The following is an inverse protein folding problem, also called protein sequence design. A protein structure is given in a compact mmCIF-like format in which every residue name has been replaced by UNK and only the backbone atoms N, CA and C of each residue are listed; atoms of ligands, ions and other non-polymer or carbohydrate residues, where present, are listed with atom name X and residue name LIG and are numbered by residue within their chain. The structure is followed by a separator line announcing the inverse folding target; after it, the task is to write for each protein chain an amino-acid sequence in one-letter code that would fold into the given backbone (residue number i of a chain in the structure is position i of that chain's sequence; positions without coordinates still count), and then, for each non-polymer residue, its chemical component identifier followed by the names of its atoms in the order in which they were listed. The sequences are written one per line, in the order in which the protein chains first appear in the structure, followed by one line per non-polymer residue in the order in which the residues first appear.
data_IF_598028856059
#
_entry.id   IF_598028856059
#
_cell.length_a   1.000
_cell.length_b   1.000
_cell.length_c   1.000
_cell.angle_alpha   90.00
_cell.angle_beta   90.00
_cell.angle_gamma   90.00
#
_symmetry.space_group_name_H-M   'P 1'
#
loop_
_entity.id
_entity.type
_entity.pdbx_description
1 polymer ?
#
# COMPACT_ATOMS: atom_id res chain seq x y z
N UNK A 1 16.95 28.05 41.46
CA UNK A 1 17.06 27.55 42.73
C UNK A 1 17.82 26.43 42.71
N UNK A 2 18.57 26.65 43.82
CA UNK A 2 18.91 26.09 45.34
C UNK A 2 19.36 24.22 44.88
N UNK A 3 20.29 23.75 45.41
CA UNK A 3 21.23 23.82 46.70
C UNK A 3 22.64 23.22 46.75
N UNK A 4 23.45 24.18 47.13
CA UNK A 4 24.42 23.71 47.64
C UNK A 4 24.91 23.05 49.03
N UNK A 5 26.20 22.97 49.20
CA UNK A 5 26.67 22.48 50.71
C UNK A 5 26.82 21.03 51.11
N UNK A 6 28.02 20.27 51.10
CA UNK A 6 29.64 20.40 51.83
C UNK A 6 29.76 19.44 52.80
N UNK A 7 30.83 19.13 53.60
CA UNK A 7 31.04 19.09 54.71
C UNK A 7 30.93 17.34 54.87
N UNK A 8 32.47 16.64 55.31
CA UNK A 8 33.16 17.14 56.27
C UNK A 8 34.14 16.22 56.63
N UNK A 9 35.85 16.59 56.60
CA UNK A 9 36.29 15.96 57.68
C UNK A 9 36.54 14.81 58.45
N UNK A 10 37.07 13.91 58.86
CA UNK A 10 39.10 14.30 59.11
C UNK A 10 39.20 13.56 60.63
N UNK A 11 40.71 13.86 61.00
CA UNK A 11 41.20 13.25 62.28
C UNK A 11 41.91 11.61 62.02
N UNK A 12 42.92 11.64 62.87
CA UNK A 12 44.40 12.02 63.62
C UNK A 12 45.57 11.02 63.87
N UNK A 13 46.34 11.54 63.64
CA UNK A 13 47.09 11.40 64.98
C UNK A 13 48.55 11.26 64.59
N UNK A 14 49.72 11.73 64.93
CA UNK A 14 50.98 12.11 65.66
C UNK A 14 52.15 10.53 66.24
N UNK A 15 53.01 11.11 66.79
CA UNK A 15 53.88 11.76 66.45
C UNK A 15 55.44 11.72 66.19
N UNK A 16 56.41 12.39 66.08
CA UNK A 16 58.13 12.25 66.60
C UNK A 16 59.17 11.48 66.60
N UNK A 17 59.91 12.02 66.35
CA UNK A 17 61.33 12.66 66.36
C UNK A 17 62.51 11.71 66.09
N UNK A 18 63.33 13.38 65.41
CA UNK A 18 64.51 13.09 65.90
C UNK A 18 66.29 12.37 65.14
N UNK A 19 66.69 12.87 64.18
CA UNK A 19 68.49 12.71 63.90
C UNK A 19 69.45 11.45 64.00
N UNK A 20 70.14 11.79 63.06
CA UNK A 20 71.17 11.99 62.53
C UNK A 20 72.33 10.98 61.90
N UNK A 21 72.99 11.31 61.20
CA UNK A 21 74.36 11.09 60.34
C UNK A 21 74.54 9.61 59.98
N UNK A 22 75.20 9.39 59.03
CA UNK A 22 75.70 9.74 58.13
C UNK A 22 76.71 8.55 57.54
N UNK A 23 77.33 8.31 56.34
CA UNK A 23 78.37 7.88 55.58
C UNK A 23 78.30 6.27 55.48
N UNK A 24 78.24 5.88 54.34
CA UNK A 24 79.36 5.30 53.53
C UNK A 24 79.91 3.76 53.56
N UNK A 25 79.50 2.40 53.10
CA UNK A 25 80.34 1.20 53.00
C UNK A 25 80.54 0.58 51.90
N UNK A 26 81.40 1.25 50.85
CA UNK A 26 81.21 0.03 49.50
C UNK A 26 81.73 -1.15 50.01
N UNK A 27 80.83 -2.09 50.11
CA UNK A 27 81.00 -3.93 50.21
C UNK A 27 80.32 -4.27 48.45
N UNK A 28 81.43 -4.26 48.15
CA UNK A 28 80.89 -5.31 46.75
C UNK A 28 79.87 -6.28 46.71
N UNK A 29 78.88 -6.53 46.64
CA UNK A 29 77.95 -7.14 45.81
C UNK A 29 76.12 -6.93 45.85
N UNK A 30 76.25 -5.95 46.16
CA UNK A 30 75.09 -5.39 45.56
C UNK A 30 74.22 -6.12 43.80
N UNK A 31 74.20 -7.62 43.60
CA UNK A 31 73.45 -7.32 42.49
C UNK A 31 72.01 -6.59 42.43
N UNK A 32 71.85 -5.82 41.52
CA UNK A 32 70.66 -4.91 41.63
C UNK A 32 69.66 -6.57 40.84
N UNK A 33 68.34 -6.01 41.39
CA UNK A 33 67.13 -6.60 41.10
C UNK A 33 67.46 -7.22 40.47
N UNK A 34 67.84 -6.10 39.06
CA UNK A 34 67.99 -6.79 37.36
C UNK A 34 68.80 -7.40 37.19
N UNK A 35 70.00 -7.39 37.52
CA UNK A 35 71.38 -7.68 37.02
C UNK A 35 71.60 -9.50 36.51
N UNK A 36 70.67 -9.80 36.62
CA UNK A 36 70.38 -11.36 35.88
C UNK A 36 68.92 -11.81 35.14
N UNK A 37 68.18 -10.72 35.22
CA UNK A 37 66.49 -10.81 35.05
C UNK A 37 66.93 -10.21 33.27
N UNK A 38 66.31 -11.20 32.37
CA UNK A 38 66.12 -10.55 30.94
C UNK A 38 64.47 -10.95 30.55
N UNK A 39 64.28 -10.01 30.20
CA UNK A 39 62.38 -9.63 30.03
C UNK A 39 62.16 -9.65 28.31
N UNK A 40 63.23 -10.55 27.51
CA UNK A 40 62.96 -10.56 26.63
C UNK A 40 62.56 -8.96 25.64
N UNK A 41 61.16 -8.97 25.56
CA UNK A 41 60.70 -7.93 24.76
C UNK A 41 60.36 -6.82 25.75
N UNK A 42 61.15 -6.30 26.45
CA UNK A 42 60.93 -5.57 27.77
C UNK A 42 62.42 -5.13 28.20
N UNK A 43 62.01 -4.11 29.33
CA UNK A 43 63.47 -3.49 30.19
C UNK A 43 63.02 -3.98 31.40
N UNK A 44 64.53 -4.74 32.24
CA UNK A 44 63.90 -4.99 33.75
C UNK A 44 64.04 -3.47 34.26
N UNK A 45 63.35 -3.23 35.26
CA UNK A 45 63.21 -2.20 36.48
C UNK A 45 63.31 -2.19 37.57
N UNK A 46 63.65 -2.00 38.22
CA UNK A 46 64.15 -2.09 39.45
C UNK A 46 62.80 -1.55 40.77
N UNK A 47 61.63 -2.20 41.66
CA UNK A 47 60.73 -1.72 41.83
C UNK A 47 60.94 -2.19 43.53
N UNK A 48 61.24 -1.18 44.51
CA UNK A 48 61.24 -1.39 45.45
C UNK A 48 61.95 -2.49 45.71
N UNK A 49 63.31 -3.23 45.37
CA UNK A 49 64.32 -4.26 45.77
C UNK A 49 63.80 -5.28 45.12
N UNK A 50 63.15 -5.22 44.08
CA UNK A 50 62.37 -6.92 43.13
C UNK A 50 62.69 -6.37 41.61
N UNK A 51 62.86 -7.00 40.85
CA UNK A 51 62.99 -6.76 39.73
C UNK A 51 61.40 -6.84 39.20
N UNK A 52 61.22 -6.35 37.99
CA UNK A 52 59.69 -6.03 37.77
C UNK A 52 59.93 -5.87 35.92
N UNK A 53 59.27 -6.37 34.98
CA UNK A 53 59.31 -6.25 33.63
C UNK A 53 58.62 -4.98 33.25
N UNK A 54 59.26 -3.86 32.39
CA UNK A 54 58.30 -2.54 32.18
C UNK A 54 58.46 -3.51 29.61
N UNK A 55 57.16 -4.06 29.68
CA UNK A 55 57.33 -4.23 28.27
C UNK A 55 57.25 -3.46 27.58
N UNK A 56 57.74 -3.54 25.96
CA UNK A 56 57.40 -2.84 25.12
C UNK A 56 55.68 -3.03 24.82
N UNK A 57 55.37 -2.01 23.69
CA UNK A 57 54.25 -1.89 23.43
C UNK A 57 53.84 -3.00 22.82
N UNK A 58 52.53 -3.92 22.74
CA UNK A 58 52.39 -5.03 22.11
C UNK A 58 52.50 -5.95 23.10
N UNK A 59 53.42 -5.96 24.60
CA UNK A 59 53.43 -7.23 25.08
C UNK A 59 53.45 -7.19 26.75
N UNK A 60 52.91 -7.69 27.39
CA UNK A 60 52.12 -7.76 29.08
C UNK A 60 53.79 -8.72 29.52
N UNK A 61 53.69 -8.21 31.16
CA UNK A 61 54.28 -9.38 31.78
C UNK A 61 53.85 -10.40 32.08
N UNK A 62 54.24 -11.59 32.30
CA UNK A 62 53.97 -12.82 32.98
C UNK A 62 55.27 -13.06 34.09
N UNK A 63 55.40 -12.57 34.90
CA UNK A 63 56.44 -12.39 35.70
C UNK A 63 57.72 -11.84 35.46
N UNK A 64 58.53 -12.55 35.22
CA UNK A 64 59.95 -11.86 34.53
C UNK A 64 60.05 -12.04 32.78
N UNK A 65 58.68 -12.14 32.48
CA UNK A 65 58.92 -11.97 30.61
C UNK A 65 58.09 -12.03 29.74
N UNK A 66 57.90 -10.77 29.18
CA UNK A 66 57.01 -10.01 28.86
C UNK A 66 56.49 -11.05 27.30
N UNK A 67 55.30 -11.22 27.54
CA UNK A 67 54.56 -12.28 26.48
C UNK A 67 53.70 -11.39 25.50
N UNK A 68 53.65 -11.55 24.11
CA UNK A 68 53.10 -11.00 23.46
C UNK A 68 51.52 -10.69 23.47
N UNK A 69 51.05 -9.58 23.58
CA UNK A 69 49.55 -9.13 23.58
C UNK A 69 49.01 -9.66 22.13
N UNK A 70 48.13 -10.95 22.47
CA UNK A 70 47.63 -11.83 21.89
C UNK A 70 46.81 -10.48 21.16
N UNK A 71 46.23 -9.58 20.45
CA UNK A 71 44.74 -8.80 20.08
C UNK A 71 43.99 -9.98 19.66
N UNK A 72 43.33 -11.15 20.44
CA UNK A 72 42.31 -11.90 19.96
C UNK A 72 40.88 -11.17 19.44
N UNK A 73 40.70 -10.80 18.38
CA UNK A 73 39.72 -10.46 17.64
C UNK A 73 38.31 -11.11 17.45
N UNK A 74 37.85 -11.13 18.11
CA UNK A 74 36.26 -11.88 18.79
C UNK A 74 35.27 -11.03 17.07
N UNK A 75 35.32 -11.76 16.30
CA UNK A 75 33.96 -12.12 15.64
C UNK A 75 32.72 -11.53 15.97
N UNK A 76 32.14 -10.66 14.96
CA UNK A 76 30.45 -9.81 15.34
C UNK A 76 29.44 -10.75 15.75
N UNK A 77 28.71 -10.21 15.94
CA UNK A 77 27.59 -11.38 16.35
C UNK A 77 26.05 -10.82 16.20
N UNK A 78 25.27 -11.66 15.25
CA UNK A 78 24.03 -11.09 15.43
C UNK A 78 23.21 -11.22 16.44
N UNK A 79 22.55 -10.44 16.94
CA UNK A 79 21.62 -10.17 18.05
C UNK A 79 20.10 -10.29 17.80
N UNK A 80 19.69 -9.97 17.10
CA UNK A 80 18.36 -10.52 15.78
C UNK A 80 18.02 -11.26 15.60
N UNK A 81 17.26 -11.95 15.42
CA UNK A 81 16.26 -13.37 15.04
C UNK A 81 15.40 -12.57 13.66
N UNK A 82 15.81 -12.98 12.49
CA UNK A 82 15.12 -12.95 11.32
C UNK A 82 13.47 -13.23 11.17
N UNK A 83 12.70 -12.75 10.43
CA UNK A 83 11.09 -13.61 10.16
C UNK A 83 11.73 -14.54 9.30
N UNK A 84 10.92 -15.47 9.86
CA UNK A 84 10.22 -17.42 9.00
C UNK A 84 9.38 -16.92 8.21
N UNK A 85 8.02 -15.87 8.23
CA UNK A 85 7.15 -15.96 7.50
C UNK A 85 7.35 -14.31 6.56
N UNK A 86 6.66 -14.27 5.24
CA UNK A 86 6.17 -13.16 4.46
C UNK A 86 4.86 -13.36 3.65
N UNK A 87 4.11 -12.44 3.49
CA UNK A 87 2.97 -12.53 2.44
C UNK A 87 3.51 -11.32 1.35
N UNK A 88 3.01 -12.41 0.59
CA UNK A 88 3.23 -11.45 -0.77
C UNK A 88 2.35 -10.24 -1.00
N UNK A 89 2.98 -9.24 -1.63
CA UNK A 89 2.52 -7.57 -2.37
C UNK A 89 2.49 -7.27 -0.52
N UNK A 90 2.84 -7.40 0.56
CA UNK A 90 3.59 -6.70 1.50
C UNK A 90 4.98 -6.97 1.95
N UNK A 91 5.53 -5.12 1.92
CA UNK A 91 6.72 -5.13 2.05
C UNK A 91 7.43 -5.57 3.64
N UNK A 92 7.67 -6.87 3.54
CA UNK A 92 8.39 -7.63 4.85
C UNK A 92 9.90 -6.88 5.13
N UNK A 93 9.68 -5.78 6.44
CA UNK A 93 10.96 -5.46 7.46
C UNK A 93 11.64 -6.23 8.35
N UNK A 94 13.13 -6.21 8.57
CA UNK A 94 13.76 -6.56 9.47
C UNK A 94 14.64 -5.37 9.94
N UNK A 95 14.08 -5.28 11.05
CA UNK A 95 15.38 -4.55 11.72
C UNK A 95 16.43 -5.15 12.60
N UNK A 96 17.69 -5.43 12.08
CA UNK A 96 18.38 -6.37 13.09
C UNK A 96 19.63 -5.51 13.78
N UNK A 97 20.31 -6.34 14.53
CA UNK A 97 21.36 -5.88 15.73
C UNK A 97 22.44 -6.47 15.31
N UNK A 98 23.69 -6.17 14.87
CA UNK A 98 24.72 -6.79 15.53
C UNK A 98 25.86 -6.22 16.12
N UNK A 99 26.94 -6.50 17.06
CA UNK A 99 27.35 -6.69 18.29
C UNK A 99 28.85 -7.33 17.89
N UNK A 100 29.99 -6.37 18.43
CA UNK A 100 30.87 -6.63 18.54
C UNK A 100 31.30 -6.79 20.26
N UNK A 101 32.32 -7.40 20.72
CA UNK A 101 33.07 -7.69 21.87
C UNK A 101 34.22 -6.49 22.26
N UNK A 102 34.89 -6.14 21.13
CA UNK A 102 36.24 -5.27 21.17
C UNK A 102 35.79 -4.09 20.77
N UNK A 103 34.62 -3.77 20.53
CA UNK A 103 34.39 -2.64 19.95
C UNK A 103 34.71 -1.75 18.78
N UNK A 104 34.64 -2.36 17.73
CA UNK A 104 35.38 -2.40 16.06
C UNK A 104 34.20 -1.44 15.24
N UNK A 105 34.26 -0.91 14.89
CA UNK A 105 33.20 -0.15 14.09
C UNK A 105 32.75 -1.87 12.84
N UNK A 106 31.04 -1.63 12.34
CA UNK A 106 30.79 -2.55 11.62
C UNK A 106 29.85 -2.13 10.53
N UNK A 107 30.68 -3.20 9.95
CA UNK A 107 29.87 -3.11 8.07
C UNK A 107 28.73 -3.96 7.73
N UNK A 108 27.68 -3.44 6.92
CA UNK A 108 27.02 -4.84 6.73
C UNK A 108 26.92 -4.51 5.08
N UNK A 109 26.38 -5.55 4.19
CA UNK A 109 25.89 -5.96 3.51
C UNK A 109 25.36 -6.94 2.77
N UNK A 110 24.46 -7.16 1.98
CA UNK A 110 23.25 -8.04 1.36
C UNK A 110 24.53 -9.17 0.77
N UNK A 111 24.60 -10.14 1.29
CA UNK A 111 25.02 -11.43 0.93
C UNK A 111 24.73 -12.06 -0.60
N UNK A 112 25.88 -12.86 -1.45
CA UNK A 112 25.49 -13.12 -2.54
C UNK A 112 24.66 -14.39 -2.64
N UNK A 113 24.67 -15.33 -1.29
CA UNK A 113 23.44 -16.20 -1.22
C UNK A 113 21.86 -15.86 -1.30
N UNK A 114 21.65 -14.28 -1.14
CA UNK A 114 20.21 -13.65 -0.99
C UNK A 114 19.48 -13.84 -1.58
N UNK A 115 17.90 -14.35 -1.83
CA UNK A 115 17.50 -14.59 -2.87
C UNK A 115 16.18 -13.53 -2.93
N UNK A 116 15.90 -13.10 -1.76
CA UNK A 116 14.46 -12.23 -1.23
C UNK A 116 14.59 -11.05 -1.63
N UNK A 117 15.89 -10.55 -2.49
CA UNK A 117 16.26 -9.28 -3.63
C UNK A 117 15.76 -7.71 -2.78
N UNK A 118 16.09 -8.22 -1.61
CA UNK A 118 15.71 -6.79 -0.47
C UNK A 118 16.76 -6.25 -0.95
N UNK A 119 16.77 -4.59 -0.51
CA UNK A 119 17.68 -3.68 0.16
C UNK A 119 17.64 -3.62 1.39
N UNK A 120 19.26 -3.30 1.94
CA UNK A 120 19.75 -3.17 3.38
C UNK A 120 20.13 -1.68 3.41
N UNK A 121 20.15 -0.91 4.19
CA UNK A 121 20.17 0.71 5.02
C UNK A 121 21.00 0.35 6.28
N UNK A 122 21.99 0.57 6.63
CA UNK A 122 22.58 0.65 7.45
C UNK A 122 22.46 1.77 8.59
N UNK A 123 22.38 1.81 9.93
CA UNK A 123 22.08 3.20 10.89
C UNK A 123 23.62 3.52 11.38
N UNK A 124 24.94 2.21 11.06
CA UNK A 124 26.34 2.78 11.42
C UNK A 124 26.18 2.71 13.49
N UNK A 125 25.90 2.29 13.83
CA UNK A 125 25.35 1.91 15.56
C UNK A 125 25.43 0.64 15.77
N UNK A 126 25.62 -0.32 14.65
CA UNK A 126 25.47 -2.06 14.95
C UNK A 126 24.34 -2.25 14.36
N UNK A 127 22.81 -1.53 14.27
CA UNK A 127 21.69 -1.83 13.23
C UNK A 127 21.52 -1.60 12.36
N UNK A 128 20.62 -2.16 11.77
CA UNK A 128 20.23 -1.48 10.23
C UNK A 128 18.73 -2.16 10.07
N UNK A 129 17.82 -1.78 8.84
CA UNK A 129 17.17 -2.42 7.98
C UNK A 129 17.45 -3.63 6.73
N UNK A 130 16.65 -4.23 6.81
CA UNK A 130 16.45 -5.44 5.59
C UNK A 130 15.30 -5.26 5.39
N UNK A 131 14.78 -4.79 4.03
CA UNK A 131 13.16 -5.02 3.66
C UNK A 131 13.23 -5.11 2.26
N UNK A 132 11.85 -6.21 1.70
CA UNK A 132 12.28 -7.01 0.45
C UNK A 132 10.55 -6.83 0.21
N UNK A 133 10.10 -7.55 -0.67
CA UNK A 133 8.38 -7.94 -1.21
C UNK A 133 8.72 -8.50 -2.10
N UNK A 134 7.50 -9.69 -2.01
CA UNK A 134 7.80 -10.63 -2.94
C UNK A 134 6.16 -10.27 -4.20
N UNK A 135 6.39 -10.10 -5.27
CA UNK A 135 5.04 -10.30 -5.99
C UNK A 135 4.32 -11.32 -6.55
N UNK A 136 4.49 -12.54 -6.09
CA UNK A 136 3.79 -13.70 -6.62
C UNK A 136 4.37 -14.98 -5.79
N UNK A 137 3.64 -15.28 -4.27
CA UNK A 137 3.89 -16.86 -3.96
C UNK A 137 3.73 -17.69 -4.84
N UNK A 138 2.92 -17.60 -6.06
CA UNK A 138 2.63 -19.03 -6.58
C UNK A 138 3.67 -19.37 -7.39
N UNK A 139 4.74 -18.35 -7.91
CA UNK A 139 5.87 -18.38 -8.32
C UNK A 139 7.27 -18.35 -7.66
N UNK A 140 7.09 -17.95 -6.34
CA UNK A 140 8.06 -17.57 -5.32
C UNK A 140 7.47 -18.34 -3.50
N UNK A 141 7.36 -19.46 -3.65
CA UNK A 141 6.85 -19.88 -2.18
C UNK A 141 7.75 -19.79 -1.27
N UNK A 142 8.95 -19.42 -1.36
CA UNK A 142 10.15 -19.71 -0.56
C UNK A 142 10.82 -18.64 -0.89
N UNK A 143 11.90 -17.67 -0.56
CA UNK A 143 13.04 -16.97 -0.30
C UNK A 143 14.31 -16.81 0.54
N UNK A 144 15.50 -16.89 0.41
CA UNK A 144 16.23 -16.97 1.50
C UNK A 144 16.70 -15.52 1.49
N UNK A 145 17.15 -14.68 2.56
CA UNK A 145 17.46 -13.43 3.51
C UNK A 145 18.72 -13.79 3.76
N UNK A 146 19.91 -13.23 3.47
CA UNK A 146 21.14 -13.29 3.47
C UNK A 146 21.83 -12.20 3.86
N UNK A 147 22.27 -11.45 5.09
CA UNK A 147 22.89 -10.44 5.24
C UNK A 147 24.05 -10.60 6.18
N UNK A 148 25.36 -10.19 5.93
CA UNK A 148 26.57 -9.90 6.52
C UNK A 148 26.75 -8.97 7.49
N UNK A 149 28.04 -9.23 8.41
CA UNK A 149 28.18 -8.53 9.62
C UNK A 149 29.89 -8.11 9.78
N UNK A 150 30.37 -7.52 9.58
CA UNK A 150 32.52 -7.52 9.28
C UNK A 150 32.66 -6.30 10.47
N UNK A 151 33.82 -7.12 11.16
CA UNK A 151 34.45 -5.90 11.84
C UNK A 151 35.33 -5.53 11.13
N UNK A 152 35.79 -5.43 9.96
CA UNK A 152 36.91 -5.34 9.12
C UNK A 152 37.75 -6.56 9.03
N UNK A 153 37.86 -7.58 10.10
CA UNK A 153 38.63 -9.26 9.94
C UNK A 153 38.38 -10.29 10.16
N UNK A 154 36.80 -10.18 10.50
CA UNK A 154 35.97 -11.62 10.06
C UNK A 154 34.67 -11.02 9.93
N UNK A 155 33.89 -11.82 9.05
CA UNK A 155 32.55 -12.02 8.34
C UNK A 155 31.89 -12.95 9.15
N UNK A 156 30.51 -12.25 9.61
CA UNK A 156 29.40 -12.95 9.92
C UNK A 156 28.29 -12.84 9.28
N UNK A 157 27.46 -14.17 8.73
CA UNK A 157 26.52 -14.29 7.81
C UNK A 157 25.21 -14.84 9.07
N UNK A 158 24.09 -13.91 8.56
CA UNK A 158 23.17 -14.02 9.20
C UNK A 158 22.06 -14.87 8.33
N UNK A 159 21.39 -15.53 7.95
CA UNK A 159 20.80 -16.26 7.20
C UNK A 159 19.59 -16.94 7.41
N UNK A 160 18.47 -16.81 7.02
CA UNK A 160 16.82 -17.49 7.21
C UNK A 160 16.06 -17.42 6.05
N UNK A 161 16.08 -18.70 5.60
CA UNK A 161 14.63 -19.22 4.56
C UNK A 161 13.03 -18.50 5.41
N UNK A 162 12.80 -17.86 4.14
CA UNK A 162 11.39 -16.93 5.02
C UNK A 162 10.31 -17.90 3.74
N UNK A 163 9.19 -18.16 4.78
CA UNK A 163 7.95 -19.24 3.91
C UNK A 163 7.53 -17.68 3.57
N UNK A 164 6.76 -17.92 1.98
CA UNK A 164 5.71 -16.93 1.37
C UNK A 164 4.82 -17.36 1.44
N UNK A 165 3.89 -16.78 1.93
CA UNK A 165 2.00 -17.04 1.56
C UNK A 165 1.57 -16.59 1.24
N UNK A 166 0.74 -16.86 0.08
CA UNK A 166 -0.13 -15.81 -0.82
C UNK A 166 -1.06 -14.83 0.23
N UNK A 167 -0.81 -14.03 -0.12
CA UNK A 167 -2.36 -12.90 0.64
C UNK A 167 -3.16 -13.50 0.22
N UNK A 168 -3.55 -13.84 1.63
CA UNK A 168 -4.97 -14.17 1.89
C UNK A 168 -5.63 -12.92 1.27
N UNK A 169 -6.50 -13.70 0.07
CA UNK A 169 -7.40 -12.32 -0.60
C UNK A 169 -8.54 -12.06 0.30
N UNK A 170 -8.47 -11.00 1.07
CA UNK A 170 -9.21 -10.44 1.96
C UNK A 170 -10.76 -10.32 1.21
N UNK A 171 -11.21 -11.51 1.44
CA UNK A 171 -13.06 -11.90 1.16
C UNK A 171 -13.23 -10.14 1.04
N UNK A 172 -13.14 -9.67 -0.10
CA UNK A 172 -14.09 -7.93 -0.05
C UNK A 172 -15.38 -7.65 0.61
N UNK A 173 -15.47 -8.03 1.72
CA UNK A 173 -16.69 -8.56 2.28
C UNK A 173 -17.74 -7.17 2.15
N UNK A 174 -18.72 -6.60 1.47
CA UNK A 174 -19.60 -5.57 1.05
C UNK A 174 -20.53 -6.04 2.28
N UNK A 175 -20.16 -5.13 2.73
CA UNK A 175 -21.67 -5.15 4.32
C UNK A 175 -23.06 -4.38 3.60
N UNK A 176 -22.88 -3.86 2.52
CA UNK A 176 -23.84 -3.52 1.93
C UNK A 176 -24.62 -2.20 2.45
N UNK A 177 -23.36 -1.41 2.70
CA UNK A 177 -24.02 -0.51 4.16
C UNK A 177 -23.62 1.26 2.81
N UNK A 178 -22.67 0.93 2.07
CA UNK A 178 -21.98 2.15 0.84
C UNK A 178 -23.44 1.88 -0.37
N UNK A 179 -24.09 3.06 -0.81
CA UNK A 179 -25.06 3.34 -1.63
C UNK A 179 -25.19 3.96 -3.02
N UNK A 180 -23.88 4.60 -2.43
CA UNK A 180 -23.14 5.19 -4.23
C UNK A 180 -24.20 6.54 -4.15
N UNK A 181 -24.57 6.48 -5.06
CA UNK A 181 -25.67 7.86 -5.72
C UNK A 181 -27.27 7.43 -5.36
N UNK A 182 -27.11 6.07 -4.89
CA UNK A 182 -28.57 5.10 -4.40
C UNK A 182 -28.74 5.62 -3.16
N UNK A 183 -28.58 6.91 -2.75
CA UNK A 183 -28.51 6.74 -1.17
C UNK A 183 -29.19 7.31 -0.43
N UNK A 184 -30.31 8.08 -1.06
CA UNK A 184 -31.26 8.82 -1.04
C UNK A 184 -31.13 9.72 0.31
N UNK A 185 -30.06 10.62 0.28
CA UNK A 185 -29.22 11.55 1.23
C UNK A 185 -30.29 13.05 0.49
N UNK A 186 -30.21 13.80 1.38
CA UNK A 186 -31.45 15.60 0.75
C UNK A 186 -30.65 15.77 0.34
N UNK A 187 -31.22 16.48 -0.69
CA UNK A 187 -30.90 17.40 -1.82
C UNK A 187 -30.33 18.63 -1.34
N UNK A 188 -28.90 18.90 -1.70
CA UNK A 188 -28.42 20.40 -1.50
C UNK A 188 -28.43 21.40 -2.53
N UNK A 189 -29.95 20.71 -3.57
CA UNK A 189 -30.04 21.56 -4.74
C UNK A 189 -28.36 21.20 -5.97
N UNK A 190 -27.89 20.62 -5.43
CA UNK A 190 -26.45 20.48 -6.09
C UNK A 190 -25.93 18.69 -6.71
N UNK A 191 -26.56 18.00 -5.60
CA UNK A 191 -26.37 16.56 -5.82
C UNK A 191 -27.21 15.58 -6.85
N UNK A 192 -26.36 14.79 -7.24
CA UNK A 192 -26.74 13.85 -8.17
C UNK A 192 -27.28 12.55 -7.43
N UNK A 193 -27.32 12.45 -6.25
CA UNK A 193 -28.00 11.58 -5.38
C UNK A 193 -29.22 11.42 -5.17
N UNK A 194 -30.11 10.06 -5.13
CA UNK A 194 -31.22 10.19 -4.70
C UNK A 194 -31.79 8.90 -4.88
N UNK A 195 -32.97 8.65 -4.75
CA UNK A 195 -33.58 7.14 -4.89
C UNK A 195 -33.44 6.32 -3.74
N UNK A 196 -34.03 5.43 -3.75
CA UNK A 196 -33.60 3.87 -2.77
C UNK A 196 -32.99 2.66 -3.77
N UNK A 197 -32.58 1.65 -3.08
CA UNK A 197 -31.96 0.53 -3.72
C UNK A 197 -33.09 -0.43 -3.58
N UNK A 198 -33.37 -1.14 -4.59
CA UNK A 198 -34.34 -1.96 -5.09
C UNK A 198 -33.44 -3.47 -5.39
N UNK A 199 -33.72 -4.46 -4.77
CA UNK A 199 -32.89 -5.77 -5.05
C UNK A 199 -33.37 -6.79 -5.98
N UNK A 200 -34.91 -6.14 -5.88
CA UNK A 200 -36.07 -6.72 -6.95
C UNK A 200 -36.31 -6.43 -8.26
N UNK A 201 -36.30 -6.72 -9.52
CA UNK A 201 -36.82 -5.95 -10.28
C UNK A 201 -38.27 -5.30 -10.38
N UNK A 202 -38.19 -3.96 -11.21
CA UNK A 202 -39.78 -3.30 -10.77
C UNK A 202 -40.42 -4.34 -11.64
N UNK A 203 -42.02 -3.60 -11.18
CA UNK A 203 -43.16 -4.43 -11.89
C UNK A 203 -43.02 -4.27 -13.50
N UNK A 204 -43.23 -5.38 -14.14
CA UNK A 204 -43.60 -5.15 -15.59
C UNK A 204 -44.73 -4.55 -15.98
N UNK A 205 -45.69 -4.18 -15.23
CA UNK A 205 -46.24 -3.13 -15.99
C UNK A 205 -45.89 -1.55 -15.77
N UNK A 206 -44.25 -1.38 -15.36
CA UNK A 206 -43.97 -0.24 -15.29
C UNK A 206 -43.16 0.03 -16.51
N UNK A 207 -44.22 0.86 -17.52
CA UNK A 207 -43.60 1.29 -18.07
C UNK A 207 -43.34 2.69 -19.07
N UNK A 208 -41.96 2.99 -19.42
CA UNK A 208 -42.05 4.30 -20.18
C UNK A 208 -41.92 4.37 -21.52
N UNK A 209 -42.41 3.73 -22.35
CA UNK A 209 -42.50 3.21 -23.83
C UNK A 209 -41.02 3.25 -24.18
N UNK A 210 -39.83 2.82 -23.38
CA UNK A 210 -38.48 3.18 -24.01
C UNK A 210 -38.27 1.77 -25.31
N UNK A 211 -39.29 0.66 -24.92
CA UNK A 211 -39.40 -0.29 -25.38
C UNK A 211 -39.26 0.06 -27.43
N UNK A 212 -40.40 0.96 -27.30
CA UNK A 212 -40.71 1.46 -28.90
C UNK A 212 -39.84 2.29 -29.37
N UNK A 213 -38.40 2.94 -28.38
CA UNK A 213 -37.16 3.38 -28.93
C UNK A 213 -36.51 1.87 -29.41
N UNK A 214 -36.24 0.98 -28.93
CA UNK A 214 -35.43 -0.04 -28.95
C UNK A 214 -36.01 -0.74 -30.42
N UNK A 215 -37.19 -0.82 -30.70
CA UNK A 215 -38.10 -1.30 -31.93
C UNK A 215 -37.19 -0.44 -33.05
N UNK A 216 -37.10 0.71 -33.24
CA UNK A 216 -36.30 1.65 -34.15
C UNK A 216 -35.10 1.63 -33.99
N UNK A 217 -34.42 1.23 -33.46
CA UNK A 217 -32.99 0.95 -32.84
C UNK A 217 -32.01 0.60 -34.41
N UNK A 218 -31.30 2.32 -34.83
CA UNK A 218 -30.92 2.17 -36.04
C UNK A 218 -29.76 0.81 -35.70
N UNK A 219 -28.85 0.70 -37.00
CA UNK A 219 -27.71 -0.39 -36.99
C UNK A 219 -26.41 0.71 -35.83
N UNK A 220 -25.79 -0.31 -35.38
CA UNK A 220 -24.41 0.13 -34.64
C UNK A 220 -23.84 1.11 -35.01
N UNK A 221 -23.26 2.59 -34.89
CA UNK A 221 -22.62 3.53 -35.72
C UNK A 221 -23.34 4.48 -36.33
N UNK A 222 -24.62 4.55 -36.17
CA UNK A 222 -25.83 5.13 -36.87
C UNK A 222 -26.67 6.14 -35.92
N UNK A 223 -27.54 7.04 -36.31
CA UNK A 223 -28.23 7.71 -35.77
C UNK A 223 -29.93 7.57 -36.53
N UNK A 224 -30.74 8.01 -35.74
CA UNK A 224 -32.13 7.69 -36.38
C UNK A 224 -33.28 8.75 -35.96
N UNK A 225 -33.55 10.02 -36.33
CA UNK A 225 -34.72 11.05 -36.20
C UNK A 225 -35.59 10.30 -35.59
N UNK A 226 -36.29 10.89 -34.33
CA UNK A 226 -37.45 10.25 -34.12
C UNK A 226 -38.36 10.87 -33.42
N UNK A 227 -40.14 10.62 -32.88
CA UNK A 227 -40.55 12.04 -32.64
C UNK A 227 -40.98 10.89 -31.54
N UNK A 228 -40.68 10.11 -30.32
CA UNK A 228 -41.45 10.06 -29.25
C UNK A 228 -41.58 9.99 -27.85
N UNK A 229 -42.45 10.41 -27.32
CA UNK A 229 -42.84 10.90 -26.02
C UNK A 229 -42.71 9.48 -24.78
N UNK A 230 -41.82 9.80 -24.25
CA UNK A 230 -41.23 9.02 -22.69
C UNK A 230 -41.81 9.42 -21.62
N UNK A 231 -42.87 8.95 -20.91
CA UNK A 231 -43.43 9.25 -19.91
C UNK A 231 -43.26 8.57 -18.44
N UNK A 232 -42.82 9.17 -17.26
CA UNK A 232 -42.10 8.69 -16.13
C UNK A 232 -40.66 7.93 -16.40
N UNK A 233 -39.89 7.92 -16.85
CA UNK A 233 -39.10 6.70 -16.96
C UNK A 233 -37.88 7.60 -15.72
N UNK A 234 -37.19 6.48 -14.97
CA UNK A 234 -36.93 6.50 -14.17
C UNK A 234 -35.01 6.75 -14.36
N UNK A 235 -34.67 8.00 -13.95
CA UNK A 235 -33.35 8.27 -14.15
C UNK A 235 -32.41 7.04 -12.99
N UNK A 236 -31.53 6.06 -13.44
CA UNK A 236 -30.83 4.97 -12.73
C UNK A 236 -29.77 5.16 -12.33
N UNK A 237 -29.33 6.12 -12.95
CA UNK A 237 -27.72 6.85 -12.64
C UNK A 237 -27.36 8.23 -13.18
N UNK A 238 -26.33 8.97 -12.39
CA UNK A 238 -26.32 10.03 -13.08
C UNK A 238 -25.03 10.69 -13.04
N UNK A 239 -24.16 11.46 -14.21
CA UNK A 239 -23.42 12.28 -13.81
C UNK A 239 -22.74 13.08 -14.66
N UNK A 240 -21.52 13.85 -14.30
CA UNK A 240 -21.40 15.39 -14.60
C UNK A 240 -19.72 15.54 -15.56
N UNK A 241 -19.77 15.52 -17.12
CA UNK A 241 -18.72 15.44 -17.45
C UNK A 241 -19.04 16.49 -18.77
N UNK A 242 -17.50 17.34 -19.08
CA UNK A 242 -17.74 18.23 -20.13
C UNK A 242 -18.45 19.35 -20.06
N UNK A 243 -18.86 19.91 -18.66
CA UNK A 243 -20.07 21.18 -18.49
C UNK A 243 -21.21 20.41 -18.73
N UNK A 244 -21.75 18.88 -18.81
CA UNK A 244 -23.07 18.63 -18.75
C UNK A 244 -23.49 17.50 -18.02
N UNK A 245 -24.48 17.60 -17.44
CA UNK A 245 -25.32 16.30 -17.06
C UNK A 245 -25.51 15.11 -17.84
N UNK A 246 -24.98 13.99 -17.75
CA UNK A 246 -24.95 12.99 -18.24
C UNK A 246 -26.21 11.87 -17.23
N UNK A 247 -27.21 10.78 -18.13
CA UNK A 247 -27.72 10.24 -17.21
C UNK A 247 -28.10 9.02 -17.99
N UNK A 248 -28.42 7.77 -17.36
CA UNK A 248 -29.00 6.87 -17.89
C UNK A 248 -30.69 6.85 -17.23
N UNK A 249 -31.37 6.15 -17.65
CA UNK A 249 -32.96 6.35 -17.44
C UNK A 249 -33.66 4.86 -18.07
N UNK A 250 -34.51 4.62 -17.03
CA UNK A 250 -35.19 2.90 -17.59
C UNK A 250 -36.51 2.60 -17.30
N UNK A 251 -36.83 1.79 -17.99
CA UNK A 251 -38.42 1.23 -17.26
C UNK A 251 -38.15 0.04 -17.21
N UNK A 252 -39.19 -1.05 -16.68
CA UNK A 252 -39.18 -2.48 -16.32
C UNK A 252 -38.80 -3.25 -17.03
N UNK A 253 -39.00 -2.66 -18.75
CA UNK A 253 -38.12 -3.61 -20.39
C UNK A 253 -36.89 -3.55 -20.55
N UNK A 254 -36.05 -1.71 -20.47
CA UNK A 254 -35.08 -1.64 -21.22
C UNK A 254 -34.66 -0.03 -20.30
N UNK A 255 -33.25 -0.25 -20.72
CA UNK A 255 -32.51 1.43 -20.02
C UNK A 255 -31.62 1.65 -21.35
N UNK A 256 -31.61 3.18 -21.18
CA UNK A 256 -31.08 3.78 -21.85
C UNK A 256 -29.72 4.74 -21.43
N UNK A 257 -29.25 5.58 -21.99
CA UNK A 257 -27.85 6.20 -21.84
C UNK A 257 -28.38 7.65 -22.71
N UNK A 258 -28.84 8.84 -22.11
CA UNK A 258 -29.03 10.12 -22.01
C UNK A 258 -27.57 10.80 -22.34
N UNK A 259 -27.26 11.17 -23.62
CA UNK A 259 -26.28 11.35 -23.96
C UNK A 259 -26.34 12.80 -25.16
N UNK A 260 -26.84 14.23 -24.67
CA UNK A 260 -26.83 15.32 -25.05
C UNK A 260 -25.89 15.94 -25.46
N UNK A 261 -25.39 16.56 -26.98
CA UNK A 261 -25.07 17.58 -27.03
C UNK A 261 -24.58 18.69 -25.96
N UNK A 262 -24.02 19.64 -26.39
CA UNK A 262 -23.94 21.16 -25.05
C UNK A 262 -25.25 22.16 -25.63
N UNK A 263 -25.93 21.63 -26.89
CA UNK A 263 -26.95 22.28 -27.16
C UNK A 263 -27.90 22.72 -25.87
N UNK A 264 -27.75 24.13 -25.29
CA UNK A 264 -28.99 24.58 -24.37
C UNK A 264 -30.27 24.52 -24.41
N UNK A 265 -30.66 24.38 -25.81
CA UNK A 265 -31.91 24.31 -25.44
C UNK A 265 -32.65 22.70 -25.42
N UNK A 266 -31.46 21.82 -25.42
CA UNK A 266 -31.60 20.71 -25.23
C UNK A 266 -31.87 19.99 -23.19
N UNK A 267 -31.27 21.13 -22.76
CA UNK A 267 -30.50 20.42 -21.40
C UNK A 267 -32.45 20.68 -20.39
N UNK A 268 -32.13 19.63 -19.56
CA UNK A 268 -33.38 19.28 -18.69
C UNK A 268 -33.00 21.04 -17.81
N UNK A 269 -34.32 21.18 -17.25
CA UNK A 269 -34.07 23.11 -16.66
C UNK A 269 -34.21 22.42 -15.02
N UNK A 270 -33.87 20.98 -15.00
CA UNK A 270 -33.43 20.54 -13.49
C UNK A 270 -32.38 19.88 -12.96
N UNK A 271 -31.56 19.46 -12.09
CA UNK A 271 -30.00 18.75 -11.59
C UNK A 271 -31.13 17.31 -11.68
N UNK A 272 -30.80 16.60 -13.13
CA UNK A 272 -31.11 15.04 -13.16
C UNK A 272 -30.24 14.33 -11.60
N UNK A 273 -31.03 13.55 -11.16
CA UNK A 273 -30.97 12.64 -9.52
C UNK A 273 -31.49 11.75 -9.78
N UNK A 274 -30.94 10.66 -9.17
CA UNK A 274 -30.72 8.93 -9.53
C UNK A 274 -32.35 8.57 -8.56
N UNK A 275 -32.92 7.95 -9.49
CA UNK A 275 -34.15 7.59 -8.42
C UNK A 275 -35.28 8.86 -8.62
N UNK A 276 -35.07 9.51 -9.59
CA UNK A 276 -36.35 11.07 -10.46
C UNK A 276 -37.21 10.13 -11.47
N UNK A 277 -38.00 10.32 -11.85
CA UNK A 277 -38.94 10.00 -12.65
C UNK A 277 -39.39 11.43 -13.70
N UNK A 278 -39.00 11.27 -14.80
CA UNK A 278 -38.89 12.46 -16.11
C UNK A 278 -39.93 12.09 -17.38
N UNK A 279 -40.14 12.73 -17.81
CA UNK A 279 -40.97 12.79 -18.94
C UNK A 279 -40.01 13.65 -20.06
N UNK A 280 -40.41 13.40 -21.12
CA UNK A 280 -39.92 14.25 -22.53
C UNK A 280 -40.02 13.74 -23.88
N UNK A 281 -39.80 14.24 -25.22
CA UNK A 281 -39.43 13.69 -26.00
C UNK A 281 -38.82 13.44 -26.81
N UNK A 282 -38.50 12.29 -27.27
CA UNK A 282 -36.74 12.17 -27.89
C UNK A 282 -37.37 12.29 -29.38
N UNK A 283 -36.17 13.10 -29.92
CA UNK A 283 -36.08 13.29 -31.24
C UNK A 283 -34.69 12.76 -32.00
N UNK A 284 -33.73 12.12 -31.58
CA UNK A 284 -33.13 11.39 -32.06
C UNK A 284 -32.47 10.26 -31.19
N UNK A 285 -32.14 8.87 -31.55
CA UNK A 285 -31.16 7.62 -31.06
C UNK A 285 -30.04 7.45 -31.79
N UNK A 286 -29.35 6.99 -31.21
CA UNK A 286 -27.79 6.54 -31.45
C UNK A 286 -27.87 4.98 -31.59
N UNK A 287 -27.30 4.20 -31.49
CA UNK A 287 -26.74 3.18 -31.33
C UNK A 287 -25.07 2.94 -31.77
N UNK A 288 -24.49 3.45 -30.40
CA UNK A 288 -23.15 3.55 -30.34
C UNK A 288 -22.55 2.61 -29.93
N UNK A 289 -21.82 1.76 -30.95
CA UNK A 289 -21.66 0.48 -30.61
C UNK A 289 -22.04 -0.41 -29.38
N UNK A 290 -23.58 -0.63 -30.12
CA UNK A 290 -24.13 -1.48 -29.52
C UNK A 290 -24.62 -1.43 -27.95
N UNK A 291 -24.16 -0.02 -27.73
CA UNK A 291 -25.12 1.25 -26.34
C UNK A 291 -26.38 1.54 -27.03
N UNK A 292 -27.35 1.94 -26.19
CA UNK A 292 -28.52 2.48 -26.86
C UNK A 292 -28.47 3.92 -25.82
N UNK A 293 -28.22 4.96 -26.61
CA UNK A 293 -27.97 6.41 -26.67
C UNK A 293 -29.55 7.37 -27.02
N UNK A 294 -29.75 8.40 -26.56
CA UNK A 294 -30.66 9.38 -26.96
C UNK A 294 -29.56 10.72 -26.97
N UNK A 295 -29.52 10.98 -28.46
CA UNK A 295 -28.40 11.87 -28.42
C UNK A 295 -29.16 13.27 -28.89
N UNK A 296 -30.57 13.29 -29.42
CA UNK A 296 -31.45 14.63 -29.00
C UNK A 296 -32.52 14.60 -28.63
N UNK A 297 -33.41 15.47 -28.13
CA UNK A 297 -34.11 15.58 -27.46
C UNK A 297 -35.26 17.03 -27.45
N UNK A 298 -36.41 17.25 -27.27
CA UNK A 298 -37.49 18.62 -27.85
C UNK A 298 -37.12 18.93 -25.84
N UNK A 299 -36.20 19.65 -25.73
CA UNK A 299 -36.10 20.32 -24.52
C UNK A 299 -37.15 21.81 -23.70
N UNK A 300 -38.19 21.55 -24.43
CA UNK A 300 -38.97 22.30 -23.95
C UNK A 300 -40.09 21.51 -23.56
N UNK A 301 -39.89 19.78 -23.44
CA UNK A 301 -40.92 19.04 -23.40
C UNK A 301 -40.64 18.30 -21.89
N UNK A 302 -39.01 18.68 -21.09
CA UNK A 302 -38.64 18.07 -20.14
C UNK A 302 -39.87 18.78 -18.81
N UNK A 303 -40.31 17.25 -18.38
CA UNK A 303 -40.69 17.62 -16.51
C UNK A 303 -40.12 16.23 -15.94
N UNK A 304 -40.36 16.85 -14.86
CA UNK A 304 -39.49 15.98 -13.59
C UNK A 304 -40.86 15.71 -12.64
N UNK A 305 -41.33 14.68 -12.48
CA UNK A 305 -42.72 14.09 -12.40
C UNK A 305 -42.19 13.48 -10.88
N UNK A 306 -41.18 13.35 -10.45
CA UNK A 306 -41.19 13.03 -9.34
C UNK A 306 -39.97 12.55 -8.31
N UNK A 307 -39.32 12.01 -7.78
CA UNK A 307 -38.12 11.55 -6.71
C UNK A 307 -38.32 11.15 -5.95
N UNK A 308 -37.22 9.84 -5.48
CA UNK A 308 -37.10 8.96 -4.33
C UNK A 308 -37.68 7.95 -4.50
N UNK A 309 -37.90 7.44 -6.22
CA UNK A 309 -38.04 5.77 -6.46
C UNK A 309 -36.97 5.19 -6.42
N UNK A 310 -37.43 3.70 -6.28
CA UNK A 310 -36.33 2.45 -6.50
C UNK A 310 -35.61 2.78 -7.28
N UNK A 311 -34.46 2.08 -7.40
CA UNK A 311 -33.47 1.90 -8.75
C UNK A 311 -33.17 0.52 -8.25
N UNK A 312 -33.49 -0.51 -9.50
CA UNK A 312 -32.88 -1.77 -8.92
C UNK A 312 -31.02 -1.69 -9.43
N UNK A 313 -30.98 -3.18 -8.51
CA UNK A 313 -29.48 -2.83 -8.64
C UNK A 313 -29.30 -4.18 -8.96
N UNK A 314 -28.53 -4.76 -9.84
CA UNK A 314 -27.88 -6.87 -9.95
C UNK A 314 -26.86 -6.71 -9.20
N UNK A 315 -27.21 -7.44 -8.26
CA UNK A 315 -25.68 -8.15 -8.08
C UNK A 315 -24.96 -9.01 -8.80
N UNK A 316 -23.83 -8.75 -9.21
CA UNK A 316 -22.51 -9.35 -9.94
C UNK A 316 -21.98 -10.09 -8.93
N UNK A 317 -21.82 -11.40 -9.07
CA UNK A 317 -20.71 -12.89 -8.48
C UNK A 317 -20.69 -13.51 -9.32
N UNK A 318 -20.18 -14.68 -8.95
CA UNK A 318 -19.38 -15.55 -9.57
C UNK A 318 -20.57 -17.00 -10.20
N UNK A 319 -21.35 -16.70 -9.20
CA UNK A 319 -22.87 -17.06 -9.64
C UNK A 319 -24.03 -16.49 -10.48
N UNK A 320 -23.59 -14.95 -10.65
CA UNK A 320 -24.17 -14.30 -11.92
C UNK A 320 -23.06 -13.64 -12.33
N UNK A 321 -22.08 -13.86 -13.38
CA UNK A 321 -21.19 -13.10 -13.85
C UNK A 321 -21.70 -11.65 -15.06
N UNK A 322 -21.12 -11.33 -14.91
CA UNK A 322 -20.94 -9.77 -15.40
C UNK A 322 -21.08 -9.98 -17.23
N UNK A 323 -22.18 -9.80 -18.04
CA UNK A 323 -21.71 -10.29 -19.44
C UNK A 323 -23.08 -8.86 -20.31
N UNK A 324 -22.46 -8.64 -21.42
CA UNK A 324 -22.99 -7.77 -22.41
C UNK A 324 -24.51 -7.86 -21.87
N UNK A 325 -25.60 -8.45 -22.03
CA UNK A 325 -26.85 -7.95 -20.98
C UNK A 325 -27.34 -7.20 -19.96
N UNK A 326 -26.24 -7.13 -19.27
CA UNK A 326 -26.01 -6.01 -18.20
C UNK A 326 -25.48 -4.54 -18.78
N UNK A 327 -24.96 -4.39 -20.10
CA UNK A 327 -24.81 -2.71 -20.05
C UNK A 327 -25.85 -1.90 -20.16
N UNK A 328 -25.60 -0.65 -19.96
CA UNK A 328 -26.65 0.26 -19.16
C UNK A 328 -27.45 0.14 -17.98
N UNK A 329 -27.15 -1.39 -17.65
CA UNK A 329 -27.86 -1.41 -16.26
C UNK A 329 -27.01 -1.17 -15.34
N UNK A 330 -27.74 -1.23 -13.72
CA UNK A 330 -26.71 -0.50 -12.96
C UNK A 330 -26.84 -2.00 -12.19
N UNK A 331 -25.59 -1.96 -11.56
CA UNK A 331 -24.84 -3.21 -11.41
C UNK A 331 -24.31 -2.97 -9.93
N UNK A 332 -24.08 -3.63 -8.92
CA UNK A 332 -23.25 -4.27 -7.73
C UNK A 332 -22.30 -4.99 -7.69
N UNK A 333 -20.99 -4.89 -7.76
CA UNK A 333 -19.98 -5.89 -7.79
C UNK A 333 -18.41 -5.43 -6.63
N UNK A 334 -17.95 -6.37 -5.85
CA UNK A 334 -17.50 -6.22 -4.86
C UNK A 334 -15.97 -7.42 -5.42
N UNK A 335 -14.92 -6.95 -5.02
CA UNK A 335 -13.78 -7.59 -5.31
C UNK A 335 -12.58 -6.85 -5.32
N UNK A 336 -11.43 -7.48 -5.73
CA UNK A 336 -10.11 -7.27 -5.47
C UNK A 336 -9.48 -6.81 -6.36
N UNK A 337 -8.42 -5.59 -7.26
CA UNK A 337 -7.64 -5.51 -8.25
C UNK A 337 -6.55 -6.37 -7.77
N UNK A 338 -6.49 -6.95 -9.11
CA UNK A 338 -5.41 -8.19 -9.07
C UNK A 338 -4.39 -7.57 -9.82
N UNK A 339 -4.12 -6.49 -10.72
CA UNK A 339 -3.52 -5.99 -11.59
C UNK A 339 -2.98 -4.95 -11.55
N UNK A 340 -2.01 -4.32 -11.70
CA UNK A 340 -0.91 -3.29 -11.72
C UNK A 340 -1.81 -2.14 -12.69
N UNK A 341 -2.63 -0.86 -12.68
CA UNK A 341 -3.51 -0.24 -13.46
C UNK A 341 -2.33 0.05 -14.81
N UNK A 342 -1.94 -0.61 -15.44
CA UNK A 342 -0.94 -0.70 -16.30
C UNK A 342 -1.19 -0.76 -18.04
N UNK A 343 -2.65 -1.00 -18.27
CA UNK A 343 -3.02 -1.22 -19.65
C UNK A 343 -3.91 0.31 -19.68
N UNK A 344 -2.97 1.09 -20.36
CA UNK A 344 -3.88 2.31 -21.26
C UNK A 344 -5.12 1.54 -21.74
N UNK A 345 -6.58 1.54 -21.30
CA UNK A 345 -7.46 1.47 -21.92
C UNK A 345 -8.07 2.73 -22.40
N UNK A 346 -7.55 3.32 -23.36
CA UNK A 346 -7.82 4.37 -24.18
C UNK A 346 -7.23 5.44 -23.56
N UNK A 347 -7.59 7.12 -23.83
CA UNK A 347 -6.76 7.88 -23.60
C UNK A 347 -7.30 8.60 -22.37
N UNK A 348 -6.77 8.74 -21.57
CA UNK A 348 -7.58 9.84 -20.05
C UNK A 348 -7.81 8.35 -18.70
N UNK A 349 -7.58 7.28 -19.12
CA UNK A 349 -8.19 6.30 -18.18
C UNK A 349 -7.06 4.92 -17.94
N UNK A 350 -7.26 4.69 -16.39
CA UNK A 350 -6.70 3.57 -16.28
C UNK A 350 -7.64 2.37 -15.86
N UNK A 351 -7.20 1.20 -16.41
CA UNK A 351 -7.36 -0.28 -15.94
C UNK A 351 -6.94 -1.35 -15.13
N UNK A 352 -7.68 -1.56 -14.16
CA UNK A 352 -7.91 -2.84 -13.53
C UNK A 352 -8.19 -4.27 -14.04
N UNK A 353 -7.85 -5.35 -13.57
CA UNK A 353 -8.31 -6.27 -13.76
C UNK A 353 -9.11 -6.43 -12.11
N UNK A 354 -10.53 -6.66 -11.60
CA UNK A 354 -11.45 -6.56 -10.87
C UNK A 354 -11.50 -8.23 -10.78
N UNK A 355 -11.32 -9.08 -10.05
CA UNK A 355 -11.31 -10.22 -9.47
C UNK A 355 -12.63 -10.20 -8.46
N UNK A 356 -13.68 -10.76 -8.69
CA UNK A 356 -15.30 -10.59 -8.13
C UNK A 356 -15.40 -12.07 -7.55
N UNK A 357 -14.41 -13.35 -7.73
CA UNK A 357 -14.44 -14.25 -7.51
C UNK A 357 -15.29 -15.47 -8.59
N UNK A 358 -15.65 -14.83 -9.93
CA UNK A 358 -15.36 -15.43 -10.82
C UNK A 358 -14.83 -15.71 -11.80
N UNK A 359 -15.47 -17.02 -12.52
CA UNK A 359 -14.66 -17.62 -13.81
C UNK A 359 -13.24 -16.51 -14.56
N UNK A 360 -13.08 -15.18 -15.04
CA UNK A 360 -13.03 -14.04 -15.53
C UNK A 360 -12.83 -12.92 -14.85
N UNK A 361 -11.99 -12.03 -14.53
CA UNK A 361 -12.25 -10.91 -14.36
C UNK A 361 -13.28 -10.13 -15.08
N UNK A 362 -13.44 -8.81 -14.58
CA UNK A 362 -13.67 -7.89 -15.39
C UNK A 362 -12.79 -6.32 -15.26
N UNK A 363 -12.89 -5.85 -16.41
CA UNK A 363 -11.84 -4.48 -16.69
C UNK A 363 -12.95 -3.26 -15.71
N UNK A 364 -12.20 -2.81 -14.61
CA UNK A 364 -12.53 -1.84 -13.81
C UNK A 364 -11.50 -0.73 -14.76
N UNK A 365 -12.59 0.33 -15.14
CA UNK A 365 -11.94 1.40 -15.86
C UNK A 365 -12.16 2.87 -14.90
N UNK A 366 -11.10 3.27 -14.74
CA UNK A 366 -11.26 4.55 -14.40
C UNK A 366 -10.56 6.26 -14.87
N UNK A 367 -10.70 7.08 -13.95
CA UNK A 367 -9.66 8.50 -14.96
C UNK A 367 -8.29 7.75 -14.46
N UNK A 368 -7.58 8.61 -15.01
CA UNK A 368 -6.08 8.74 -14.68
C UNK A 368 -5.29 8.87 -13.40
N UNK A 369 -6.19 10.14 -12.41
CA UNK A 369 -5.59 10.30 -11.31
C UNK A 369 -6.21 9.26 -10.38
N UNK A 370 -7.25 8.18 -10.58
CA UNK A 370 -7.43 7.53 -9.59
C UNK A 370 -6.08 5.51 -9.70
N UNK A 371 -5.18 6.26 -8.97
CA UNK A 371 -4.45 5.25 -9.15
C UNK A 371 -4.61 3.77 -7.43
N UNK A 372 -4.87 2.92 -7.46
CA UNK A 372 -5.23 2.04 -6.72
C UNK A 372 -3.60 0.82 -6.66
N UNK A 373 -3.33 0.68 -5.90
CA UNK A 373 -2.53 -0.85 -5.22
C UNK A 373 -2.76 -2.03 -6.21
N UNK A 374 -2.54 -2.81 -6.40
CA UNK A 374 -2.91 -4.41 -6.43
C UNK A 374 -3.36 -4.93 -5.06
N UNK A 375 -4.43 -5.47 -4.90
CA UNK A 375 -4.88 -5.79 -3.74
C UNK A 375 -5.98 -4.79 -3.01
N UNK A 376 -6.38 -3.86 -4.00
CA UNK A 376 -7.23 -2.45 -3.24
C UNK A 376 -8.44 -3.56 -3.60
N UNK A 377 -9.15 -3.37 -2.41
CA UNK A 377 -10.66 -4.39 -2.35
C UNK A 377 -11.77 -3.04 -2.66
N UNK A 378 -12.70 -3.18 -3.44
CA UNK A 378 -13.34 -2.16 -3.71
C UNK A 378 -15.10 -3.10 -4.26
N UNK A 379 -15.99 -2.05 -4.02
CA UNK A 379 -17.44 -1.82 -4.70
C UNK A 379 -17.43 -0.93 -5.76
N UNK A 380 -17.73 -1.34 -6.86
CA UNK A 380 -18.54 -0.54 -7.58
C UNK A 380 -20.21 -0.68 -7.98
N UNK A 381 -20.76 0.47 -7.62
CA UNK A 381 -22.00 0.58 -8.25
C UNK A 381 -22.84 1.71 -9.19
N UNK A 382 -22.73 1.13 -10.30
CA UNK A 382 -23.64 2.29 -11.27
C UNK A 382 -23.34 0.98 -12.25
N UNK A 383 -24.16 2.02 -14.00
CA UNK A 383 -24.32 1.56 -14.88
C UNK A 383 -22.86 0.81 -15.69
N UNK A 384 -23.19 -0.36 -16.48
CA UNK A 384 -22.30 -0.98 -17.30
C UNK A 384 -22.38 -0.29 -18.64
N UNK A 385 -20.37 -0.35 -19.25
CA UNK A 385 -20.68 0.45 -20.26
C UNK A 385 -20.14 -1.09 -21.08
N UNK A 386 -20.09 -0.52 -22.05
CA UNK A 386 -19.51 -1.49 -23.53
C UNK A 386 -17.97 -0.64 -23.86
N UNK A 387 -16.94 -1.12 -24.21
CA UNK A 387 -16.08 -0.40 -24.80
C UNK A 387 -14.91 -1.88 -25.46
N UNK A 388 -14.74 -1.60 -26.84
CA UNK A 388 -14.31 -2.60 -27.65
C UNK A 388 -14.97 -3.86 -27.41
N UNK A 389 -16.39 -4.02 -27.18
CA UNK A 389 -17.33 -5.38 -27.57
C UNK A 389 -17.52 -6.11 -26.09
N UNK A 390 -16.53 -5.18 -24.96
CA UNK A 390 -16.47 -6.28 -23.60
C UNK A 390 -17.34 -5.41 -22.58
N UNK A 391 -17.96 -5.96 -21.90
CA UNK A 391 -18.76 -5.00 -20.99
C UNK A 391 -17.34 -4.54 -20.33
N UNK A 392 -17.68 -4.07 -19.04
CA UNK A 392 -16.52 -2.95 -18.51
C UNK A 392 -17.04 -1.93 -17.30
N UNK A 393 -16.59 -2.03 -16.23
CA UNK A 393 -17.62 -1.30 -14.90
C UNK A 393 -16.55 0.41 -15.19
N UNK A 394 -17.32 1.13 -15.92
CA UNK A 394 -16.74 2.66 -16.00
C UNK A 394 -17.14 3.85 -15.07
N UNK A 395 -16.01 4.67 -13.97
CA UNK A 395 -16.20 5.18 -13.43
C UNK A 395 -16.64 6.74 -13.84
N UNK A 396 -17.43 7.18 -14.33
CA UNK A 396 -17.79 8.44 -15.22
C UNK A 396 -17.59 9.39 -13.72
N UNK A 397 -18.44 8.66 -12.94
CA UNK A 397 -18.97 9.72 -11.26
C UNK A 397 -17.86 9.13 -10.40
N UNK A 398 -17.49 9.94 -9.49
CA UNK A 398 -16.65 9.38 -8.12
C UNK A 398 -17.27 8.68 -6.91
N UNK A 399 -18.89 8.84 -7.49
CA UNK A 399 -19.82 8.44 -6.31
C UNK A 399 -20.27 6.57 -6.86
N UNK A 400 -19.89 6.13 -7.69
CA UNK A 400 -19.81 4.71 -8.60
C UNK A 400 -19.24 3.89 -7.96
N UNK A 401 -18.44 4.21 -7.15
CA UNK A 401 -17.18 2.97 -6.58
C UNK A 401 -16.77 3.26 -4.99
N UNK A 402 -16.38 2.70 -4.29
CA UNK A 402 -15.90 3.28 -3.13
C UNK A 402 -14.59 1.93 -2.90
N UNK A 403 -13.80 2.11 -2.24
CA UNK A 403 -12.73 1.50 -1.88
C UNK A 403 -12.79 1.21 -0.79
N UNK A 404 -12.46 0.18 0.41
CA UNK A 404 -11.98 -0.34 1.60
C UNK A 404 -10.62 -0.43 2.38
#
# INVERSE_FOLDING_TARGET
MRTKLLLFTGILCILSSLVLVGCDDDDDNNQGACDAVDCGNGTCVDTAGQASCDCDTGYHADGLTCVEDTTSNTAPVFTSTAPTDATELIVTSYDFTCTDADGDDLDFAVDTTDTCDGTLVSNDDGTGNYSFMIADAATTSSCVLAITCTDGTEIVTQTQTITIHAATASECVDDGTWLGQIDGSTDDGTSLNGGTVATTPWDSAYDADLDALVAVMPAAGSSLAVNTPITEATIIAAYYANGLYRMYIADANTEFKVFLTDDASQIPPFVPKTGSRISFTVTEITNYDSTYEITEVDGTTWTLDGTGFDVPVTEISDATPLTAAHVNKVVRVSGTLVSAGSATCGTGYLCYDLDYGAASTVVFRTGAFNVFPVGTCLTFQGPVTLFSGAPQLTTYGNLWFYTW
#
